data_IF_625952737604
#
_entry.id   IF_625952737604
#
_cell.length_a   1.000
_cell.length_b   1.000
_cell.length_c   1.000
_cell.angle_alpha   90.00
_cell.angle_beta   90.00
_cell.angle_gamma   90.00
#
_symmetry.space_group_name_H-M   'P 1'
#
loop_
_entity.id
_entity.type
_entity.pdbx_description
1 polymer ?
#
# COMPACT_ATOMS: atom_id res chain seq x y z
N UNK A 1 22.03 29.12 -48.29
CA UNK A 1 20.32 29.02 -48.23
C UNK A 1 19.74 27.43 -48.42
N UNK A 2 20.99 26.64 -48.97
CA UNK A 2 20.00 25.20 -48.24
C UNK A 2 19.98 24.66 -47.18
N UNK A 3 20.85 24.86 -46.50
CA UNK A 3 21.64 24.38 -45.40
C UNK A 3 20.38 24.94 -43.73
N UNK A 4 19.63 25.93 -44.23
CA UNK A 4 18.62 26.32 -43.13
C UNK A 4 17.33 25.74 -43.63
N UNK A 5 17.05 25.19 -45.05
CA UNK A 5 15.64 24.04 -45.66
C UNK A 5 16.21 22.72 -44.74
N UNK A 6 17.05 22.12 -45.18
CA UNK A 6 17.69 20.89 -44.37
C UNK A 6 17.60 20.65 -42.49
N UNK A 7 17.92 21.85 -42.39
CA UNK A 7 17.72 21.64 -40.47
C UNK A 7 16.13 21.77 -40.22
N UNK A 8 15.27 22.36 -40.48
CA UNK A 8 14.07 22.83 -40.88
C UNK A 8 13.39 21.58 -40.95
N UNK A 9 13.54 20.59 -42.27
CA UNK A 9 13.25 19.57 -42.29
C UNK A 9 14.11 18.36 -40.99
N UNK A 10 14.87 18.34 -41.16
CA UNK A 10 15.16 17.55 -39.69
C UNK A 10 14.69 17.98 -38.40
N UNK A 11 14.32 18.92 -38.26
CA UNK A 11 13.68 19.28 -37.04
C UNK A 11 12.16 18.84 -36.99
N UNK A 12 11.18 19.13 -37.95
CA UNK A 12 10.31 18.23 -38.19
C UNK A 12 10.16 16.49 -37.74
N UNK A 13 11.27 16.40 -38.66
CA UNK A 13 11.34 14.30 -38.48
C UNK A 13 11.33 14.18 -37.48
N UNK A 14 12.72 14.97 -36.67
CA UNK A 14 12.38 14.93 -34.79
C UNK A 14 11.61 14.95 -34.36
N UNK A 15 11.10 15.95 -34.27
CA UNK A 15 9.52 16.05 -33.82
C UNK A 15 8.52 15.29 -34.29
N UNK A 16 8.22 14.76 -35.28
CA UNK A 16 7.38 13.63 -35.69
C UNK A 16 7.74 12.15 -35.02
N UNK A 17 8.85 11.62 -35.08
CA UNK A 17 9.46 10.88 -34.48
C UNK A 17 9.10 10.41 -33.40
N UNK A 18 9.03 11.53 -32.70
CA UNK A 18 9.64 11.59 -30.96
C UNK A 18 7.94 11.96 -30.90
N UNK A 19 7.18 12.22 -31.12
CA UNK A 19 5.31 12.24 -30.86
C UNK A 19 5.04 10.92 -30.97
N UNK A 20 5.36 10.38 -32.26
CA UNK A 20 5.05 8.72 -32.73
C UNK A 20 5.45 8.12 -31.99
N UNK A 21 6.69 8.05 -31.18
CA UNK A 21 7.12 7.15 -30.31
C UNK A 21 6.66 7.29 -29.13
N UNK A 22 6.15 8.72 -28.85
CA UNK A 22 5.56 8.60 -27.66
C UNK A 22 4.46 8.10 -27.70
N UNK A 23 3.28 8.37 -28.56
CA UNK A 23 1.91 8.11 -28.73
C UNK A 23 1.93 5.86 -28.66
N UNK A 24 2.82 5.57 -29.29
CA UNK A 24 3.05 3.90 -29.01
C UNK A 24 3.41 4.20 -28.19
N UNK A 25 4.51 4.51 -27.33
CA UNK A 25 4.96 3.48 -25.63
C UNK A 25 3.92 4.36 -25.17
N UNK A 26 2.88 5.51 -24.73
CA UNK A 26 2.13 6.01 -24.35
C UNK A 26 0.61 5.26 -23.69
N UNK A 27 0.64 3.94 -25.32
CA UNK A 27 -0.64 3.66 -25.01
C UNK A 27 -0.83 3.26 -23.95
N UNK A 28 -1.88 3.35 -22.97
CA UNK A 28 -2.63 2.85 -21.73
C UNK A 28 -2.92 1.65 -22.89
N UNK A 29 -3.10 0.23 -21.71
CA UNK A 29 -3.66 -0.76 -21.98
C UNK A 29 -5.45 -0.32 -22.91
N UNK A 30 -5.38 -0.71 -24.31
CA UNK A 30 -6.85 -0.17 -24.45
C UNK A 30 -7.67 -1.41 -23.80
N UNK A 31 -8.56 -0.73 -22.95
CA UNK A 31 -9.76 -1.57 -22.22
C UNK A 31 -10.38 -1.31 -22.97
N UNK A 32 -11.00 -3.09 -23.66
CA UNK A 32 -11.69 -3.24 -24.60
C UNK A 32 -13.57 -2.58 -23.84
N UNK A 33 -13.82 -2.49 -24.93
CA UNK A 33 -15.52 -2.17 -24.72
C UNK A 33 -16.29 -2.89 -23.26
N UNK A 34 -15.84 -4.13 -24.06
CA UNK A 34 -16.48 -5.56 -22.79
C UNK A 34 -15.74 -5.35 -21.60
N UNK A 35 -14.36 -4.69 -21.18
CA UNK A 35 -13.83 -4.60 -20.16
C UNK A 35 -14.32 -3.65 -19.36
N UNK A 36 -14.30 -2.42 -19.77
CA UNK A 36 -14.69 -1.23 -19.40
C UNK A 36 -16.20 -1.18 -18.97
N UNK A 37 -17.10 -1.76 -19.49
CA UNK A 37 -18.30 -2.44 -18.99
C UNK A 37 -18.21 -3.24 -17.72
N UNK A 38 -17.55 -4.22 -17.70
CA UNK A 38 -17.74 -5.43 -16.73
C UNK A 38 -16.98 -4.38 -15.86
N UNK A 39 -16.06 -3.33 -15.73
CA UNK A 39 -15.28 -2.26 -14.27
C UNK A 39 -16.61 -1.41 -14.10
N UNK A 40 -17.89 -0.80 -14.94
CA UNK A 40 -18.52 -0.14 -14.78
C UNK A 40 -19.59 -1.09 -13.68
N UNK A 41 -19.48 -2.25 -13.57
CA UNK A 41 -20.21 -3.10 -13.13
C UNK A 41 -19.94 -3.76 -11.64
N UNK A 42 -18.38 -3.35 -11.63
CA UNK A 42 -17.41 -3.35 -10.34
C UNK A 42 -18.23 -2.26 -8.99
N UNK A 43 -17.95 -2.80 -8.05
CA UNK A 43 -18.12 -1.97 -6.90
C UNK A 43 -17.02 -2.02 -6.54
N UNK A 44 -15.91 -0.90 -5.53
CA UNK A 44 -14.94 -1.09 -4.99
C UNK A 44 -15.64 -1.21 -2.96
N UNK A 45 -14.77 -2.15 -2.75
CA UNK A 45 -14.44 -2.83 -1.09
C UNK A 45 -13.85 -2.08 -0.62
N UNK A 46 -14.14 -1.48 0.11
CA UNK A 46 -12.60 -0.44 1.08
C UNK A 46 -12.09 -1.92 1.71
N UNK A 47 -10.64 -2.00 2.27
CA UNK A 47 -10.27 -3.06 3.41
C UNK A 47 -10.24 -2.72 4.22
N UNK A 48 -10.70 -3.80 5.16
CA UNK A 48 -9.99 -3.53 6.73
C UNK A 48 -8.82 -4.50 7.20
N UNK A 49 -7.92 -3.33 8.29
CA UNK A 49 -7.22 -4.35 8.90
C UNK A 49 -7.34 -5.53 9.48
N UNK A 50 -6.77 -6.74 8.94
CA UNK A 50 -6.81 -8.04 9.11
C UNK A 50 -5.29 -8.83 9.70
N UNK A 51 -5.01 -9.05 11.04
CA UNK A 51 -4.08 -9.72 11.89
C UNK A 51 -3.79 -10.76 12.09
N UNK A 52 -3.18 -12.07 11.00
CA UNK A 52 -3.08 -13.38 11.19
C UNK A 52 -1.54 -13.62 11.94
N UNK A 53 -1.84 -14.14 12.80
CA UNK A 53 -0.56 -15.19 13.88
C UNK A 53 0.45 -15.45 12.97
N UNK A 54 1.52 -15.59 12.74
CA UNK A 54 2.41 -16.55 12.19
C UNK A 54 2.57 -17.37 13.24
N UNK A 55 2.85 -18.87 12.99
CA UNK A 55 2.86 -19.66 13.98
C UNK A 55 4.29 -20.89 13.30
N UNK A 56 5.10 -20.83 14.47
CA UNK A 56 6.32 -21.73 13.98
C UNK A 56 6.28 -22.12 15.20
N UNK A 57 6.80 -23.32 14.69
CA UNK A 57 7.45 -24.30 16.30
C UNK A 57 6.53 -24.86 17.69
N UNK A 58 5.12 -24.95 16.98
CA UNK A 58 3.81 -24.37 18.07
C UNK A 58 4.21 -23.14 19.08
N UNK A 59 4.83 -21.65 18.43
CA UNK A 59 4.92 -20.94 19.05
C UNK A 59 4.59 -19.38 17.90
N UNK A 60 3.94 -18.46 18.37
CA UNK A 60 3.42 -17.43 17.50
C UNK A 60 4.44 -16.88 17.70
N UNK A 61 5.37 -16.57 16.84
CA UNK A 61 6.63 -15.55 16.00
C UNK A 61 6.90 -14.24 15.32
N UNK A 62 5.08 -13.97 15.16
CA UNK A 62 4.91 -12.39 14.70
C UNK A 62 3.15 -12.32 14.10
N UNK A 63 3.25 -11.66 13.94
CA UNK A 63 1.59 -11.13 13.45
C UNK A 63 2.16 -10.64 12.03
N UNK A 64 1.13 -11.12 10.91
CA UNK A 64 1.11 -10.01 9.44
C UNK A 64 -0.45 -9.50 9.19
N UNK A 65 0.37 -8.18 9.45
CA UNK A 65 -0.56 -6.95 9.05
C UNK A 65 -0.81 -6.99 7.57
N UNK A 66 -2.36 -7.10 7.33
CA UNK A 66 -2.87 -7.10 6.04
C UNK A 66 -3.95 -6.14 5.86
N UNK A 67 -4.23 -5.14 4.80
CA UNK A 67 -5.43 -4.04 4.40
C UNK A 67 -5.23 -4.67 2.87
N UNK A 68 -6.19 -5.77 2.90
CA UNK A 68 -6.88 -6.14 1.42
C UNK A 68 -8.01 -5.12 0.85
N UNK A 69 -8.05 -4.26 -0.43
CA UNK A 69 -9.48 -3.30 -0.27
C UNK A 69 -9.62 -4.80 -1.83
N UNK A 70 -11.07 -4.72 -2.27
CA UNK A 70 -11.61 -5.57 -3.59
C UNK A 70 -12.36 -4.64 -4.49
N UNK A 71 -12.00 -5.38 -5.90
CA UNK A 71 -12.90 -4.80 -7.14
C UNK A 71 -14.11 -6.18 -6.71
N UNK A 72 -15.50 -6.20 -6.85
CA UNK A 72 -16.24 -7.07 -6.76
C UNK A 72 -17.19 -6.95 -7.53
N UNK A 73 -17.99 -7.92 -8.06
CA UNK A 73 -19.04 -7.97 -8.90
C UNK A 73 -20.26 -7.57 -7.78
N UNK A 74 -21.02 -6.35 -8.12
CA UNK A 74 -22.27 -5.84 -7.27
C UNK A 74 -23.08 -6.86 -7.06
N UNK A 75 -23.33 -8.03 -7.99
CA UNK A 75 -24.78 -9.08 -7.49
C UNK A 75 -23.43 -9.95 -7.11
N UNK A 76 -22.87 -10.10 -6.82
CA UNK A 76 -21.61 -11.44 -5.96
C UNK A 76 -21.69 -10.62 -4.44
N UNK A 77 -21.62 -9.75 -4.51
CA UNK A 77 -21.69 -8.52 -3.23
C UNK A 77 -23.09 -9.20 -2.46
N UNK A 78 -24.05 -8.59 -3.58
CA UNK A 78 -25.39 -8.41 -2.81
C UNK A 78 -26.35 -10.03 -1.97
N UNK A 79 -24.92 -10.96 -2.53
CA UNK A 79 -25.47 -12.79 -2.34
C UNK A 79 -24.53 -13.53 -1.50
N UNK A 80 -24.03 -12.38 -0.53
CA UNK A 80 -22.69 -13.08 0.18
C UNK A 80 -23.57 -13.05 1.74
N UNK A 81 -23.18 -14.62 1.65
CA UNK A 81 -23.93 -15.05 2.93
C UNK A 81 -23.48 -14.75 4.22
N UNK A 82 -22.04 -14.47 3.84
CA UNK A 82 -21.30 -13.67 5.47
C UNK A 82 -20.75 -12.36 4.73
N UNK A 83 -20.41 -11.29 5.69
CA UNK A 83 -19.90 -10.08 5.71
C UNK A 83 -18.17 -10.93 4.91
N UNK A 84 -18.24 -10.05 3.63
CA UNK A 84 -16.80 -10.20 3.10
C UNK A 84 -15.41 -10.08 3.57
N UNK A 85 -15.65 -9.42 4.84
CA UNK A 85 -14.88 -9.11 6.14
C UNK A 85 -14.43 -10.61 6.65
N UNK A 86 -15.39 -11.40 6.91
CA UNK A 86 -15.15 -12.57 7.64
C UNK A 86 -14.34 -13.84 6.81
N UNK A 87 -15.07 -13.78 5.64
CA UNK A 87 -14.75 -14.87 4.12
C UNK A 87 -12.85 -14.58 4.00
N UNK A 88 -12.96 -12.88 3.94
CA UNK A 88 -11.40 -12.50 3.94
C UNK A 88 -10.56 -12.99 4.83
N UNK A 89 -10.70 -12.88 5.93
CA UNK A 89 -10.12 -13.44 7.32
C UNK A 89 -9.98 -14.79 7.40
N UNK A 90 -10.85 -15.41 6.41
CA UNK A 90 -10.68 -17.19 6.87
C UNK A 90 -9.99 -17.42 6.22
N UNK A 91 -9.71 -17.11 4.70
CA UNK A 91 -9.40 -17.00 3.50
C UNK A 91 -7.28 -17.04 3.76
N UNK A 92 -7.00 -15.46 4.65
CA UNK A 92 -5.82 -15.11 5.04
C UNK A 92 -5.63 -15.84 6.24
N UNK A 93 -5.93 -16.74 6.82
CA UNK A 93 -5.85 -17.94 7.91
C UNK A 93 -5.59 -19.28 7.18
N UNK A 94 -6.53 -19.53 6.53
CA UNK A 94 -6.09 -21.16 5.69
C UNK A 94 -5.13 -20.59 4.81
N UNK A 95 -3.94 -19.34 4.46
CA UNK A 95 -3.49 -19.58 3.40
C UNK A 95 -2.22 -19.46 4.43
N UNK A 96 -2.29 -18.34 5.07
CA UNK A 96 -0.84 -18.43 6.14
C UNK A 96 -0.44 -18.70 7.24
N UNK A 97 -1.35 -19.70 8.08
CA UNK A 97 -1.54 -20.50 9.35
C UNK A 97 -1.89 -22.25 8.91
N UNK A 98 -2.63 -21.86 7.91
CA UNK A 98 -2.66 -23.63 7.23
C UNK A 98 -2.17 -24.13 6.41
N UNK A 99 -1.85 -23.35 5.21
CA UNK A 99 -1.21 -24.12 3.84
C UNK A 99 0.66 -23.55 3.77
N UNK A 100 0.61 -22.32 4.99
CA UNK A 100 1.98 -21.75 5.14
C UNK A 100 3.06 -21.31 3.62
N UNK A 101 1.76 -21.04 2.82
CA UNK A 101 1.65 -20.34 1.67
C UNK A 101 3.18 -19.64 1.62
N UNK A 102 3.41 -18.70 2.12
CA UNK A 102 4.08 -17.85 2.15
C UNK A 102 4.99 -18.15 3.69
N UNK A 103 6.22 -17.79 3.65
CA UNK A 103 7.17 -17.31 4.83
C UNK A 103 7.16 -16.08 5.03
N UNK A 104 5.95 -15.92 5.89
CA UNK A 104 6.17 -14.27 6.07
C UNK A 104 7.36 -13.46 7.14
N UNK A 105 8.18 -14.92 7.96
CA UNK A 105 9.00 -14.13 8.37
C UNK A 105 10.45 -14.05 7.37
N UNK A 106 10.56 -14.31 6.35
CA UNK A 106 11.25 -13.80 5.22
C UNK A 106 10.74 -12.87 4.18
N UNK A 107 10.22 -11.79 4.74
CA UNK A 107 10.34 -10.21 3.62
C UNK A 107 10.54 -10.13 2.51
N UNK A 108 12.16 -10.93 2.06
CA UNK A 108 12.68 -10.88 1.14
C UNK A 108 12.52 -11.53 0.02
N UNK A 109 11.56 -12.93 0.10
CA UNK A 109 11.14 -13.34 -1.15
C UNK A 109 9.82 -13.46 -1.20
N UNK A 110 9.36 -12.68 -0.62
CA UNK A 110 7.51 -12.37 -0.79
C UNK A 110 7.06 -11.99 -2.60
N UNK A 111 6.73 -12.74 -3.12
CA UNK A 111 5.95 -12.40 -3.90
C UNK A 111 4.31 -11.45 -4.14
N UNK A 112 4.43 -10.32 -3.97
CA UNK A 112 2.79 -10.21 -4.03
C UNK A 112 2.42 -10.32 -4.77
N UNK A 113 2.83 -10.11 -6.50
CA UNK A 113 1.50 -10.78 -7.36
C UNK A 113 1.21 -12.27 -7.17
N UNK A 114 1.78 -13.18 -6.65
CA UNK A 114 1.22 -14.57 -6.52
C UNK A 114 0.76 -14.66 -5.41
N UNK A 115 0.58 -13.67 -4.26
CA UNK A 115 -0.06 -13.71 -3.30
C UNK A 115 -1.46 -13.12 -3.83
N UNK A 116 -1.48 -12.23 -4.60
CA UNK A 116 -3.07 -11.40 -4.78
C UNK A 116 -3.97 -12.28 -5.34
N UNK A 117 -2.81 -13.07 -6.37
CA UNK A 117 -3.74 -14.41 -7.19
C UNK A 117 -4.40 -15.42 -6.58
N UNK A 118 -3.25 -16.07 -5.69
CA UNK A 118 -3.86 -16.88 -4.79
C UNK A 118 -5.20 -16.56 -3.88
N UNK A 119 -4.77 -14.85 -3.34
CA UNK A 119 -6.31 -14.54 -2.42
C UNK A 119 -7.56 -14.58 -3.22
N UNK A 120 -7.22 -13.67 -4.48
CA UNK A 120 -8.56 -14.03 -5.57
C UNK A 120 -9.02 -14.82 -5.39
N UNK A 121 -8.24 -15.84 -5.62
CA UNK A 121 -8.57 -17.74 -6.60
C UNK A 121 -9.39 -17.90 -5.01
N UNK A 122 -8.61 -18.10 -3.81
CA UNK A 122 -9.29 -18.75 -2.76
C UNK A 122 -10.83 -17.88 -2.67
N UNK A 123 -10.87 -16.72 -2.24
CA UNK A 123 -11.99 -15.82 -2.22
C UNK A 123 -13.11 -16.15 -2.79
N UNK A 124 -12.77 -16.24 -4.76
CA UNK A 124 -13.99 -16.80 -5.28
C UNK A 124 -14.03 -18.36 -5.04
N UNK A 125 -12.97 -18.89 -4.98
CA UNK A 125 -13.41 -20.76 -4.72
C UNK A 125 -14.83 -20.83 -3.53
N UNK A 126 -14.16 -19.41 -1.97
CA UNK A 126 -15.17 -19.63 -0.80
C UNK A 126 -16.15 -19.60 -1.60
N UNK A 127 -16.23 -18.34 -2.34
CA UNK A 127 -17.69 -17.50 -2.65
C UNK A 127 -18.64 -18.40 -3.72
N UNK A 128 -18.19 -19.67 -4.44
CA UNK A 128 -18.68 -20.57 -5.41
C UNK A 128 -18.79 -19.90 -6.40
N UNK A 129 -18.26 -18.47 -6.85
CA UNK A 129 -17.95 -17.42 -7.85
C UNK A 129 -17.01 -17.15 -8.76
N UNK A 130 -17.29 -16.44 -9.59
CA UNK A 130 -16.39 -15.08 -9.92
C UNK A 130 -16.68 -13.66 -9.03
N UNK A 131 -16.91 -13.34 -7.81
CA UNK A 131 -17.03 -12.31 -6.95
C UNK A 131 -16.24 -11.01 -7.29
N UNK A 132 -15.03 -11.82 -6.86
CA UNK A 132 -13.57 -10.91 -6.74
C UNK A 132 -12.96 -10.70 -7.76
N UNK A 133 -13.17 -9.60 -8.30
CA UNK A 133 -12.45 -9.56 -9.80
C UNK A 133 -11.21 -8.95 -9.79
N UNK A 134 -11.02 -7.89 -9.02
CA UNK A 134 -9.24 -7.19 -8.37
C UNK A 134 -8.63 -7.27 -6.80
N UNK A 135 -7.94 -7.86 -6.76
CA UNK A 135 -7.61 -7.83 -4.76
C UNK A 135 -6.54 -6.22 -4.97
N UNK A 136 -6.43 -5.83 -4.48
CA UNK A 136 -5.72 -4.27 -3.69
C UNK A 136 -4.89 -4.38 -2.74
N UNK A 137 -3.47 -4.00 -2.38
CA UNK A 137 -2.89 -4.59 -1.22
C UNK A 137 -2.89 -2.54 -1.06
N UNK A 138 -3.40 -2.24 0.33
CA UNK A 138 -3.19 -0.83 0.96
C UNK A 138 -2.15 -0.50 1.94
N UNK A 139 -1.72 -1.94 2.71
CA UNK A 139 -1.15 -2.15 3.69
C UNK A 139 -0.98 -3.36 3.84
N UNK A 140 0.61 -3.99 4.19
CA UNK A 140 1.12 -5.04 4.31
C UNK A 140 2.16 -5.26 4.90
N UNK A 141 2.09 -5.68 6.62
CA UNK A 141 3.26 -5.36 7.61
C UNK A 141 3.39 -6.80 7.91
N UNK A 142 4.73 -6.72 8.45
CA UNK A 142 4.84 -8.04 9.31
C UNK A 142 5.64 -7.36 10.81
N UNK A 143 4.72 -7.94 11.84
CA UNK A 143 5.18 -7.51 13.26
C UNK A 143 6.07 -8.67 13.99
N UNK A 144 7.64 -9.04 14.30
CA UNK A 144 7.93 -9.83 14.82
C UNK A 144 8.01 -9.72 16.44
N UNK A 145 8.29 -10.69 17.10
CA UNK A 145 8.49 -10.55 18.59
C UNK A 145 8.80 -9.10 18.67
N UNK A 146 10.06 -8.93 18.40
CA UNK A 146 11.01 -7.75 19.26
C UNK A 146 10.14 -6.88 19.17
N UNK A 147 9.88 -6.58 17.60
CA UNK A 147 8.90 -5.17 17.31
C UNK A 147 7.30 -5.06 18.27
N UNK A 148 6.58 -6.52 18.55
CA UNK A 148 6.30 -6.06 19.65
C UNK A 148 5.77 -5.66 20.83
N UNK A 149 7.10 -6.34 21.74
CA UNK A 149 7.80 -5.84 22.69
C UNK A 149 7.95 -4.43 22.70
N UNK A 150 8.67 -3.76 21.31
CA UNK A 150 8.63 -2.71 21.35
C UNK A 150 7.60 -1.43 21.14
N UNK A 151 6.42 -2.21 20.29
CA UNK A 151 5.09 -1.33 20.35
C UNK A 151 4.82 -1.15 21.77
N UNK A 152 4.67 -2.54 22.46
CA UNK A 152 4.01 -2.44 23.73
C UNK A 152 5.15 -2.21 25.13
N UNK A 153 6.22 -2.01 24.81
CA UNK A 153 6.91 -0.50 25.81
C UNK A 153 6.93 0.48 25.37
N UNK A 154 5.99 0.63 24.14
CA UNK A 154 5.53 1.96 23.87
C UNK A 154 5.66 3.51 25.00
N UNK A 155 5.55 2.97 26.40
CA UNK A 155 5.41 3.87 27.22
C UNK A 155 7.14 3.79 28.27
N UNK A 156 8.35 3.14 27.80
CA UNK A 156 9.12 3.45 28.61
C UNK A 156 10.39 3.45 27.46
N UNK A 157 10.92 4.23 26.55
CA UNK A 157 11.71 4.30 26.29
C UNK A 157 11.65 5.90 27.09
N UNK A 158 12.70 5.89 28.05
CA UNK A 158 13.01 7.47 28.33
C UNK A 158 12.70 8.69 27.20
N UNK A 159 12.23 9.31 26.99
CA UNK A 159 11.90 10.66 26.00
C UNK A 159 13.47 10.65 25.55
N UNK A 160 13.70 10.78 24.42
CA UNK A 160 15.33 10.83 24.09
C UNK A 160 15.20 12.14 24.22
N UNK A 161 16.37 12.85 25.07
CA UNK A 161 16.46 14.54 25.36
C UNK A 161 16.64 15.33 23.42
N UNK A 162 15.93 16.16 23.42
CA UNK A 162 15.69 16.85 22.14
C UNK A 162 16.99 17.37 21.71
N UNK A 163 17.46 16.54 20.52
CA UNK A 163 18.72 17.25 20.02
C UNK A 163 19.06 18.23 19.88
N UNK A 164 19.51 19.48 20.48
CA UNK A 164 19.57 21.17 20.18
C UNK A 164 19.87 21.33 18.42
N UNK A 165 19.30 21.48 17.65
CA UNK A 165 19.71 22.42 16.46
C UNK A 165 20.47 23.50 16.49
N UNK A 166 21.65 22.50 15.98
CA UNK A 166 22.92 23.53 16.01
C UNK A 166 23.05 24.09 14.44
N UNK A 167 23.61 25.32 14.18
CA UNK A 167 23.43 25.75 13.00
C UNK A 167 24.93 25.58 12.15
N UNK A 168 24.75 26.28 11.43
CA UNK A 168 26.28 25.75 10.97
C UNK A 168 27.81 26.28 11.77
N UNK A 169 27.23 27.38 12.65
CA UNK A 169 28.66 27.48 13.36
C UNK A 169 28.95 26.86 14.55
N UNK A 170 27.70 25.99 15.38
CA UNK A 170 27.52 25.14 16.19
C UNK A 170 27.06 25.84 17.69
N UNK A 171 26.05 26.98 17.21
CA UNK A 171 25.27 27.71 18.04
C UNK A 171 24.23 26.95 18.26
N UNK A 172 23.95 26.57 19.01
CA UNK A 172 22.61 26.08 20.16
C UNK A 172 21.59 27.04 19.83
N UNK A 173 20.03 26.68 18.95
CA UNK A 173 19.13 27.85 19.05
C UNK A 173 18.79 28.37 20.91
N UNK A 174 18.39 29.01 21.43
CA UNK A 174 18.49 29.52 22.72
C UNK A 174 17.03 30.03 22.63
N UNK A 175 16.08 29.61 23.08
CA UNK A 175 14.67 29.85 23.23
C UNK A 175 14.43 30.73 24.30
N UNK A 176 15.00 31.88 24.23
CA UNK A 176 14.99 33.11 25.34
C UNK A 176 14.55 34.08 24.62
N UNK A 177 12.53 33.72 25.84
CA UNK A 177 11.90 34.84 26.04
C UNK A 177 12.42 36.41 25.81
N UNK A 178 12.21 36.82 24.77
CA UNK A 178 13.12 38.52 24.89
C UNK A 178 11.90 38.93 26.08
N UNK A 179 12.59 39.97 26.76
CA UNK A 179 12.48 40.20 28.06
C UNK A 179 11.29 40.97 27.95
N UNK A 180 10.78 41.81 26.71
CA UNK A 180 9.83 42.48 26.37
C UNK A 180 7.89 41.77 26.65
N UNK A 181 8.30 40.65 26.56
CA UNK A 181 6.72 39.60 26.28
C UNK A 181 6.41 38.91 27.64
N UNK A 182 7.04 39.65 28.78
CA UNK A 182 6.31 39.30 30.33
C UNK A 182 5.80 40.33 30.48
N UNK A 183 5.55 41.90 30.02
CA UNK A 183 5.01 42.68 30.70
C UNK A 183 3.77 42.86 30.09
N UNK A 184 3.65 42.35 29.28
CA UNK A 184 2.14 42.19 28.76
C UNK A 184 1.25 41.76 29.37
N UNK A 185 1.59 40.77 29.92
CA UNK A 185 0.64 39.74 30.79
C UNK A 185 0.20 39.90 32.17
N UNK A 186 0.51 40.96 32.85
CA UNK A 186 0.33 41.05 34.30
C UNK A 186 -0.64 42.80 34.18
N UNK A 187 -1.52 43.07 33.56
CA UNK A 187 -2.37 44.11 33.57
C UNK A 187 -3.48 43.92 33.05
N UNK A 188 -4.20 43.01 33.84
CA UNK A 188 -5.60 43.10 34.31
C UNK A 188 -6.29 42.89 35.79
#
# INVERSE_FOLDING_TARGET
>A
MLKLVLTGVWVCAVTLGSVYFSMQYASAPIVSDAEADRRASEEYVPGEIITVPVIEEGAVQGYFLAKLSFSATREGIAKLHAPLRQVVTDELYDMLVGSRFVDVADTGTFDLPSFKVAVKDGLNKKLGGEVITEVLVEQLEYLGKDDMKRVANGNNRPYQEPVPVVDKHGNVASDKIPEGAVKASSGH
#
